data_IF_557970842192
#
_entry.id   IF_557970842192
#
_cell.length_a   1.000
_cell.length_b   1.000
_cell.length_c   1.000
_cell.angle_alpha   90.00
_cell.angle_beta   90.00
_cell.angle_gamma   90.00
#
_symmetry.space_group_name_H-M   'P 1'
#
loop_
_entity.id
_entity.type
_entity.pdbx_description
1 polymer ?
#
# COMPACT_ATOMS: atom_id res chain seq x y z
N UNK A 1 -29.33 -27.87 -5.37
CA UNK A 1 -28.99 -27.37 -5.43
C UNK A 1 -28.70 -26.80 -5.77
N UNK A 2 -28.61 -27.03 -5.49
CA UNK A 2 -28.52 -26.86 -5.49
C UNK A 2 -27.50 -26.23 -5.86
N UNK A 3 -27.51 -26.80 -5.85
CA UNK A 3 -27.17 -25.78 -6.25
C UNK A 3 -26.30 -25.83 -5.81
N UNK A 4 -26.64 -25.97 -5.09
CA UNK A 4 -26.14 -25.45 -5.17
C UNK A 4 -25.60 -25.06 -5.31
N UNK A 5 -25.55 -25.47 -5.17
CA UNK A 5 -24.94 -24.28 -5.08
C UNK A 5 -24.21 -24.03 -4.25
N UNK A 6 -24.53 -24.80 -4.39
CA UNK A 6 -24.15 -23.85 -4.11
C UNK A 6 -23.89 -23.82 -4.17
N UNK A 7 -23.53 -23.72 -3.68
CA UNK A 7 -22.91 -22.90 -3.72
C UNK A 7 -22.85 -22.74 -3.03
N UNK A 8 -22.94 -23.01 -2.90
CA UNK A 8 -22.68 -22.31 -3.21
C UNK A 8 -21.85 -22.03 -2.96
N UNK A 9 -22.15 -22.18 -2.89
CA UNK A 9 -21.62 -22.11 -3.00
C UNK A 9 -21.16 -21.85 -3.26
N UNK A 10 -21.77 -22.00 -2.29
CA UNK A 10 -21.09 -21.31 -2.24
C UNK A 10 -20.28 -21.22 -1.98
N UNK A 11 -20.53 -21.02 -1.94
CA UNK A 11 -20.16 -20.07 -2.31
C UNK A 11 -19.88 -19.50 -2.30
N UNK A 12 -20.09 -20.40 -1.93
CA UNK A 12 -19.78 -19.24 -2.19
C UNK A 12 -19.76 -18.80 -2.55
N UNK A 13 -19.75 -18.83 -2.02
CA UNK A 13 -19.76 -17.69 -2.02
C UNK A 13 -19.74 -17.43 -2.20
N UNK A 14 -19.76 -17.37 -1.95
CA UNK A 14 -19.95 -16.10 -2.59
C UNK A 14 -20.25 -16.06 -2.65
N UNK A 15 -19.87 -15.72 -1.97
CA UNK A 15 -19.97 -14.58 -2.71
C UNK A 15 -19.81 -14.50 -2.89
N UNK A 16 -20.14 -14.15 -2.45
CA UNK A 16 -20.20 -13.18 -3.25
C UNK A 16 -20.15 -12.67 -3.48
N UNK A 17 -20.28 -12.32 -3.44
CA UNK A 17 -20.17 -11.80 -3.11
C UNK A 17 -20.34 -11.12 -3.30
N UNK A 18 -20.33 -10.50 -3.17
CA UNK A 18 -20.30 -10.09 -3.26
C UNK A 18 -20.46 -9.55 -3.95
N UNK A 19 -20.90 -9.11 -3.56
CA UNK A 19 -20.80 -8.54 -3.48
C UNK A 19 -20.55 -7.74 -3.75
N UNK A 20 -20.95 -7.09 -3.17
CA UNK A 20 -20.98 -6.47 -3.76
C UNK A 20 -20.39 -6.05 -3.71
N UNK A 21 -20.00 -5.80 -3.80
CA UNK A 21 -19.44 -5.22 -3.68
C UNK A 21 -18.80 -4.80 -4.17
N UNK A 22 -19.35 -4.42 -4.73
CA UNK A 22 -18.29 -4.35 -4.28
C UNK A 22 -17.76 -3.70 -4.68
N UNK A 23 -18.17 -3.09 -5.70
CA UNK A 23 -17.57 -2.53 -5.02
C UNK A 23 -16.42 -2.64 -4.54
N UNK A 24 -15.41 -3.04 -4.92
CA UNK A 24 -14.58 -3.09 -4.08
C UNK A 24 -13.61 -2.58 -4.61
N UNK A 25 -13.04 -1.46 -3.87
CA UNK A 25 -11.57 -0.93 -4.48
C UNK A 25 -10.48 -2.09 -3.40
N UNK A 26 -9.37 -2.11 -4.57
CA UNK A 26 -8.28 -2.71 -3.73
C UNK A 26 -7.64 -2.08 -2.27
N UNK A 27 -7.46 -2.63 -1.51
CA UNK A 27 -7.27 -2.67 -0.18
C UNK A 27 -5.81 -1.49 -0.43
N UNK A 28 -5.80 -0.63 -0.15
CA UNK A 28 -4.67 0.60 0.07
C UNK A 28 -4.32 1.46 1.41
N UNK A 29 -3.85 0.76 2.43
CA UNK A 29 -3.74 1.19 3.76
C UNK A 29 -3.01 2.53 3.89
N UNK A 30 -3.33 2.96 4.76
CA UNK A 30 -2.24 4.33 5.01
C UNK A 30 -1.33 3.70 5.84
N UNK A 31 -0.27 3.78 5.90
CA UNK A 31 1.10 3.08 6.61
C UNK A 31 2.14 4.22 7.01
N UNK A 32 1.65 5.26 7.07
CA UNK A 32 2.64 6.72 7.53
C UNK A 32 2.42 8.10 6.81
N UNK A 33 2.27 9.11 7.37
CA UNK A 33 2.39 10.35 7.09
C UNK A 33 2.78 11.68 8.38
N UNK A 34 3.20 12.24 7.04
CA UNK A 34 4.76 13.16 7.81
C UNK A 34 4.64 14.49 6.90
N UNK A 35 4.14 15.08 7.14
CA UNK A 35 4.41 17.07 6.60
C UNK A 35 3.66 16.31 5.03
N UNK A 36 2.29 16.33 5.25
CA UNK A 36 1.27 16.15 4.18
C UNK A 36 1.37 15.31 2.99
N UNK A 37 2.51 14.32 3.42
CA UNK A 37 2.52 12.97 2.46
C UNK A 37 1.88 12.12 3.11
N UNK A 38 1.42 11.54 2.37
CA UNK A 38 0.59 10.55 2.82
C UNK A 38 1.23 9.08 2.24
N UNK A 39 1.91 7.97 2.82
CA UNK A 39 2.39 6.97 2.51
C UNK A 39 1.19 5.68 2.40
N UNK A 40 1.34 4.85 1.50
CA UNK A 40 0.29 4.13 1.31
C UNK A 40 0.97 2.74 0.60
N UNK A 41 0.31 1.49 0.51
CA UNK A 41 0.90 0.52 0.00
C UNK A 41 -0.06 -0.67 -0.48
N UNK A 42 -0.43 -1.05 -1.39
CA UNK A 42 -1.17 -2.15 -1.79
C UNK A 42 -1.24 -3.54 -1.11
N UNK A 43 -1.96 -4.08 -1.11
CA UNK A 43 -2.19 -5.31 -0.93
C UNK A 43 -2.01 -6.22 -2.29
N UNK A 44 -1.17 -7.25 -2.43
CA UNK A 44 -0.83 -8.21 -3.38
C UNK A 44 -0.49 -7.35 -4.37
N UNK A 45 0.38 -5.90 -4.42
CA UNK A 45 0.83 -5.72 -5.21
C UNK A 45 2.00 -6.44 -6.62
N UNK A 46 2.29 -5.61 -7.84
CA UNK A 46 3.64 -6.77 -8.08
C UNK A 46 4.84 -6.08 -7.54
N UNK A 47 6.02 -6.71 -8.18
CA UNK A 47 7.07 -6.46 -7.99
C UNK A 47 7.38 -5.53 -9.18
N UNK A 48 8.61 -4.55 -8.82
CA UNK A 48 8.95 -4.50 -7.67
C UNK A 48 8.66 -3.89 -6.27
N UNK A 49 9.11 -3.81 -5.34
CA UNK A 49 8.49 -3.88 -3.68
C UNK A 49 8.90 -2.43 -3.79
N UNK A 50 7.33 -1.72 -3.41
CA UNK A 50 7.57 -0.32 -3.93
C UNK A 50 6.12 0.45 -3.09
N UNK A 51 6.38 1.24 -2.95
CA UNK A 51 4.90 2.32 -1.77
C UNK A 51 4.41 3.70 -3.01
N UNK A 52 3.64 4.24 -2.44
CA UNK A 52 2.89 5.08 -2.72
C UNK A 52 2.49 6.31 -2.15
N UNK A 53 3.38 7.28 -3.04
CA UNK A 53 3.49 9.11 -2.01
C UNK A 53 2.77 9.92 -2.55
N UNK A 54 1.95 10.27 -1.85
CA UNK A 54 0.96 11.65 -2.13
C UNK A 54 1.09 13.13 -1.35
N UNK A 55 1.31 13.75 -2.38
CA UNK A 55 1.59 15.24 -1.82
C UNK A 55 1.22 15.91 -2.15
N UNK A 56 0.02 16.71 -1.88
CA UNK A 56 -0.81 18.30 -2.60
C UNK A 56 -1.16 17.74 -4.11
N UNK A 57 -1.64 17.02 -4.57
CA UNK A 57 -2.27 16.54 -5.72
C UNK A 57 -1.42 15.82 -6.50
N UNK A 58 0.09 15.21 -6.22
CA UNK A 58 1.24 14.61 -6.80
C UNK A 58 1.14 13.29 -6.20
N UNK A 59 1.70 12.28 -6.94
CA UNK A 59 1.60 11.51 -6.76
C UNK A 59 2.56 10.23 -7.28
N UNK A 60 3.61 9.72 -6.69
CA UNK A 60 4.55 9.01 -7.02
C UNK A 60 4.50 7.57 -6.18
N UNK A 61 5.30 6.34 -7.18
CA UNK A 61 5.28 5.17 -6.54
C UNK A 61 6.53 4.99 -6.31
N UNK A 62 7.50 4.72 -5.56
CA UNK A 62 8.64 4.88 -4.73
C UNK A 62 9.07 3.45 -4.50
N UNK A 63 10.04 3.19 -5.48
CA UNK A 63 11.12 1.80 -5.17
C UNK A 63 11.53 1.58 -3.36
N UNK A 64 11.13 0.50 -3.41
CA UNK A 64 12.06 0.47 -1.29
C UNK A 64 13.15 -0.04 -1.28
N UNK A 65 13.96 -0.18 -2.36
CA UNK A 65 15.19 -0.75 -2.35
C UNK A 65 16.04 0.14 -2.64
N UNK A 66 15.87 1.56 -3.41
CA UNK A 66 16.84 2.38 -3.28
C UNK A 66 16.16 3.61 -3.00
N UNK A 67 14.41 3.90 -2.77
CA UNK A 67 14.00 5.32 -2.69
C UNK A 67 13.66 5.78 -4.11
N UNK A 68 14.04 5.57 -5.27
CA UNK A 68 13.34 6.00 -6.41
C UNK A 68 12.36 6.12 -7.13
N UNK A 69 12.33 6.96 -7.94
CA UNK A 69 10.76 7.12 -8.18
C UNK A 69 10.56 6.43 -9.30
N UNK A 70 9.82 5.53 -9.40
CA UNK A 70 9.63 4.39 -10.36
C UNK A 70 8.35 4.95 -11.70
N UNK A 71 7.16 5.70 -10.96
CA UNK A 71 6.37 6.37 -11.75
C UNK A 71 5.78 7.44 -10.33
N UNK A 72 5.20 8.46 -11.81
CA UNK A 72 4.67 9.82 -11.13
C UNK A 72 6.07 10.73 -10.87
N UNK A 73 5.10 11.86 -9.82
CA UNK A 73 6.62 12.51 -9.87
C UNK A 73 5.91 13.44 -8.05
N UNK A 74 6.91 13.68 -7.58
CA UNK A 74 7.07 14.59 -6.17
C UNK A 74 8.01 15.79 -6.45
N UNK A 75 7.05 17.08 -5.91
CA UNK A 75 8.16 18.15 -5.90
C UNK A 75 9.36 18.17 -5.17
N UNK A 76 10.37 18.54 -5.56
CA UNK A 76 11.76 18.34 -4.66
C UNK A 76 12.17 18.24 -3.34
N UNK A 77 11.30 19.20 -2.79
CA UNK A 77 11.75 18.82 -1.38
C UNK A 77 11.19 17.66 -0.80
N UNK A 78 10.09 17.22 -1.20
CA UNK A 78 8.96 16.43 -0.86
C UNK A 78 9.43 14.94 -1.70
N UNK A 79 10.24 15.05 -2.82
CA UNK A 79 10.68 14.03 -2.84
C UNK A 79 12.43 13.28 -1.96
N UNK A 80 12.86 14.43 -2.04
CA UNK A 80 13.85 14.41 -0.53
C UNK A 80 13.67 13.35 0.36
N UNK A 81 12.47 14.36 1.37
CA UNK A 81 11.89 14.12 2.45
C UNK A 81 11.97 12.71 2.62
N UNK A 82 10.59 11.74 1.26
CA UNK A 82 10.64 10.75 1.10
C UNK A 82 11.49 9.77 0.76
N UNK A 83 12.83 10.16 -0.06
CA UNK A 83 13.84 9.12 0.18
C UNK A 83 14.84 9.21 1.23
N UNK A 84 14.79 9.94 2.11
CA UNK A 84 15.45 9.77 3.49
C UNK A 84 14.63 8.79 4.51
N UNK A 85 13.32 9.39 4.26
CA UNK A 85 12.72 8.51 5.41
C UNK A 85 12.07 7.30 5.16
N UNK A 86 12.69 6.57 3.58
CA UNK A 86 12.35 5.40 3.40
C UNK A 86 13.96 4.72 3.41
N UNK A 87 14.89 5.35 3.30
CA UNK A 87 16.14 4.42 3.59
C UNK A 87 16.14 4.58 5.26
N UNK A 88 15.79 5.19 5.99
CA UNK A 88 15.56 5.05 7.53
C UNK A 88 14.21 4.02 7.78
N UNK A 89 13.26 3.94 7.30
CA UNK A 89 12.58 2.76 7.70
C UNK A 89 12.54 1.66 6.47
N UNK A 90 13.62 1.45 5.88
CA UNK A 90 13.46 0.16 4.70
C UNK A 90 13.21 -1.25 5.37
N UNK A 91 13.64 -1.56 6.21
CA UNK A 91 13.05 -2.62 6.78
C UNK A 91 11.78 -3.06 7.22
N UNK A 92 11.57 -2.02 7.96
CA UNK A 92 9.63 -1.77 7.84
C UNK A 92 8.95 -2.05 6.92
N UNK A 93 9.37 -0.78 5.63
CA UNK A 93 8.27 -0.89 4.29
C UNK A 93 8.66 -2.64 4.00
N UNK A 94 10.14 -3.18 3.77
CA UNK A 94 10.13 -4.63 3.48
C UNK A 94 8.76 -5.05 4.47
N UNK A 95 9.13 -5.31 5.72
CA UNK A 95 8.21 -6.01 6.00
C UNK A 95 6.34 -5.94 5.71
N UNK A 96 6.02 -4.64 5.83
CA UNK A 96 4.85 -4.89 5.09
C UNK A 96 4.59 -4.65 3.76
N UNK A 97 5.55 -5.00 2.54
CA UNK A 97 5.14 -5.39 1.81
C UNK A 97 5.37 -6.80 1.54
N UNK A 98 6.01 -7.45 2.81
CA UNK A 98 5.75 -9.11 2.90
C UNK A 98 4.56 -9.54 3.24
N UNK A 99 4.10 -8.55 4.32
CA UNK A 99 2.52 -8.75 4.88
C UNK A 99 1.22 -8.34 3.50
N UNK A 100 1.68 -7.36 3.00
CA UNK A 100 0.86 -7.29 2.01
C UNK A 100 0.73 -8.32 0.94
N UNK A 101 1.45 -9.21 0.31
CA UNK A 101 1.67 -10.32 -0.17
C UNK A 101 1.14 -11.78 0.29
N UNK A 102 1.32 -12.09 2.35
CA UNK A 102 0.82 -12.56 2.33
C UNK A 102 -0.82 -12.45 2.94
N UNK A 103 -1.36 -10.91 2.36
CA UNK A 103 -2.82 -11.11 3.05
C UNK A 103 -2.84 -10.51 4.20
N UNK A 104 -1.88 -10.03 5.31
CA UNK A 104 -1.55 -9.79 6.24
C UNK A 104 -1.71 -8.46 6.51
N UNK A 105 -1.99 -7.96 7.75
CA UNK A 105 -2.72 -6.19 8.27
C UNK A 105 -1.35 -5.97 8.42
N UNK A 106 -1.20 -4.46 7.74
CA UNK A 106 0.21 -3.52 7.41
C UNK A 106 0.63 -3.24 8.65
N UNK A 107 1.51 -2.99 9.42
CA UNK A 107 2.08 -1.97 10.57
C UNK A 107 2.24 -0.43 10.07
N UNK A 108 1.92 0.54 11.37
CA UNK A 108 2.14 1.82 10.54
C UNK A 108 3.20 1.99 11.01
N UNK A 109 4.29 2.51 10.29
CA UNK A 109 4.99 3.29 10.40
C UNK A 109 5.67 4.54 10.90
N UNK A 110 6.30 5.09 11.61
CA UNK A 110 6.81 5.96 12.80
C UNK A 110 6.89 7.46 11.46
N UNK A 111 6.49 8.63 11.37
CA UNK A 111 6.76 10.16 10.14
C UNK A 111 8.06 10.12 10.30
N UNK A 112 8.65 10.80 9.35
CA UNK A 112 9.89 11.87 9.09
C UNK A 112 10.07 12.44 10.48
N UNK A 113 8.71 13.47 10.47
CA UNK A 113 8.49 13.74 11.68
C UNK A 113 8.81 13.59 13.22
N UNK A 114 8.84 12.22 13.16
CA UNK A 114 9.26 11.49 14.84
C UNK A 114 10.63 10.65 14.59
N UNK A 115 11.82 11.34 13.36
CA UNK A 115 13.17 10.29 13.00
C UNK A 115 13.92 11.45 13.56
N UNK A 116 13.94 11.37 14.91
CA UNK A 116 14.85 12.14 15.46
C UNK A 116 16.06 11.97 15.98
#
# INVERSE_FOLDING_TARGET
MRGGGGAEFGIGGASLVTRGRAQHKPRMPVISSFYGILIRMYFADHAPPHFHASYQGYEALVRISDGAIIEGALPTKAKRIVAEWAAAHRAELEANWQRGQDLLPMERIAGADQDD
#
